data_IF_897126273481
#
_entry.id   IF_897126273481
#
_cell.length_a   1.000
_cell.length_b   1.000
_cell.length_c   1.000
_cell.angle_alpha   90.00
_cell.angle_beta   90.00
_cell.angle_gamma   90.00
#
_symmetry.space_group_name_H-M   'P 1'
#
loop_
_entity.id
_entity.type
_entity.pdbx_description
1 polymer ?
#
# COMPACT_ATOMS: atom_id res chain seq x y z
N UNK A 1 -38.39 -32.95 -0.66
CA UNK A 1 -37.74 -31.51 0.20
C UNK A 1 -36.36 -31.40 0.58
N UNK A 2 -35.92 -32.51 1.25
CA UNK A 2 -34.69 -33.04 1.53
C UNK A 2 -33.21 -32.63 0.76
N UNK A 3 -33.57 -33.23 -0.50
CA UNK A 3 -32.48 -33.16 -1.99
C UNK A 3 -32.47 -31.48 -2.34
N UNK A 4 -33.20 -30.81 -2.24
CA UNK A 4 -32.59 -29.36 -2.55
C UNK A 4 -31.19 -28.84 -1.40
N UNK A 5 -31.33 -29.33 -0.38
CA UNK A 5 -30.90 -28.05 0.31
C UNK A 5 -29.44 -28.50 0.51
N UNK A 6 -29.12 -29.93 0.26
CA UNK A 6 -28.25 -30.40 0.75
C UNK A 6 -27.37 -30.06 -0.90
N UNK A 7 -27.85 -29.83 -1.75
CA UNK A 7 -27.06 -29.39 -3.20
C UNK A 7 -26.81 -27.85 -2.64
N UNK A 8 -27.18 -27.03 -2.33
CA UNK A 8 -27.27 -25.72 -2.26
C UNK A 8 -25.77 -25.68 -1.41
N UNK A 9 -26.11 -26.32 0.06
CA UNK A 9 -24.72 -26.55 1.00
C UNK A 9 -23.46 -26.67 0.01
N UNK A 10 -23.61 -28.08 -0.41
CA UNK A 10 -22.14 -27.98 -1.52
C UNK A 10 -21.92 -27.13 -2.50
N UNK A 11 -22.42 -26.21 -3.17
CA UNK A 11 -22.00 -25.63 -3.55
C UNK A 11 -21.55 -24.19 -3.24
N UNK A 12 -22.14 -23.82 -2.27
CA UNK A 12 -21.64 -22.58 -0.99
C UNK A 12 -20.59 -23.39 -0.55
N UNK A 13 -20.49 -24.16 -0.22
CA UNK A 13 -19.22 -24.99 0.43
C UNK A 13 -17.71 -25.54 -0.47
N UNK A 14 -18.39 -25.54 -2.19
CA UNK A 14 -17.50 -25.26 -3.04
C UNK A 14 -16.93 -23.99 -3.22
N UNK A 15 -17.70 -22.75 -3.73
CA UNK A 15 -17.78 -21.95 -3.60
C UNK A 15 -16.80 -21.28 -2.26
N UNK A 16 -16.84 -21.34 -0.92
CA UNK A 16 -15.94 -20.44 0.04
C UNK A 16 -14.79 -21.75 0.01
N UNK A 17 -14.66 -23.01 -0.61
CA UNK A 17 -13.37 -23.58 -0.68
C UNK A 17 -12.34 -23.07 -1.56
N UNK A 18 -12.89 -22.84 -2.63
CA UNK A 18 -12.32 -22.30 -3.85
C UNK A 18 -11.94 -20.96 -3.85
N UNK A 19 -12.61 -19.85 -3.35
CA UNK A 19 -12.40 -19.10 -2.53
C UNK A 19 -11.05 -18.63 -1.81
N UNK A 20 -11.11 -19.59 -0.55
CA UNK A 20 -10.04 -19.77 0.13
C UNK A 20 -9.07 -20.18 -0.24
N UNK A 21 -8.98 -21.22 -1.10
CA UNK A 21 -7.91 -22.25 -1.84
C UNK A 21 -6.90 -21.13 -2.33
N UNK A 22 -7.57 -20.03 -3.33
CA UNK A 22 -7.09 -19.13 -4.28
C UNK A 22 -5.89 -17.94 -3.46
N UNK A 23 -6.74 -17.84 -2.32
CA UNK A 23 -6.11 -16.27 -0.97
C UNK A 23 -5.16 -17.49 -0.78
N UNK A 24 -5.57 -18.86 -0.33
CA UNK A 24 -3.70 -19.36 0.33
C UNK A 24 -2.83 -19.76 -0.54
N UNK A 25 -2.95 -20.15 -1.61
CA UNK A 25 -1.96 -20.17 -2.66
C UNK A 25 -1.45 -18.59 -3.08
N UNK A 26 -2.12 -17.64 -3.48
CA UNK A 26 -1.42 -16.54 -3.20
C UNK A 26 -0.96 -15.69 -2.03
N UNK A 27 -1.15 -15.71 -0.72
CA UNK A 27 -0.34 -15.91 0.23
C UNK A 27 0.89 -16.29 0.52
N UNK A 28 0.87 -17.75 -0.33
CA UNK A 28 2.13 -18.88 0.00
C UNK A 28 3.25 -18.19 -1.12
N UNK A 29 2.53 -17.69 -2.49
CA UNK A 29 3.62 -16.90 -3.56
C UNK A 29 3.90 -15.99 -2.94
N UNK A 30 2.74 -14.70 -2.15
CA UNK A 30 3.39 -13.65 -2.04
C UNK A 30 4.84 -13.66 -0.41
N UNK A 31 4.95 -14.86 0.13
CA UNK A 31 5.91 -15.00 0.48
C UNK A 31 7.31 -14.77 0.18
N UNK A 32 7.18 -15.30 -0.83
CA UNK A 32 8.39 -15.32 -1.93
C UNK A 32 8.98 -13.74 -2.69
N UNK A 33 8.21 -12.98 -2.17
CA UNK A 33 7.72 -11.57 -2.97
C UNK A 33 9.17 -10.57 -1.93
N UNK A 34 9.22 -11.36 -0.86
CA UNK A 34 10.79 -10.62 0.12
C UNK A 34 11.56 -10.36 -0.14
N UNK A 35 12.09 -8.86 -0.42
CA UNK A 35 13.46 -8.63 -1.24
C UNK A 35 14.58 -8.55 0.14
N UNK A 36 14.55 -9.24 1.48
CA UNK A 36 15.32 -9.63 1.84
C UNK A 36 16.21 -8.59 2.76
N UNK A 37 15.57 -7.07 2.72
CA UNK A 37 16.09 -6.04 3.80
C UNK A 37 15.39 -6.90 5.00
N UNK A 38 16.09 -6.23 6.29
CA UNK A 38 16.57 -6.44 7.56
C UNK A 38 16.34 -5.38 8.62
N UNK A 39 16.74 -4.06 7.71
CA UNK A 39 16.55 -2.59 8.36
C UNK A 39 15.13 -2.07 7.96
N UNK A 40 14.44 -2.00 6.76
CA UNK A 40 13.80 -1.73 5.87
C UNK A 40 12.23 -2.86 6.48
N UNK A 41 11.10 -2.62 6.73
CA UNK A 41 9.92 -2.99 7.44
C UNK A 41 9.20 -3.34 5.95
N UNK A 42 8.25 -4.45 5.95
CA UNK A 42 7.03 -4.35 4.56
C UNK A 42 7.72 -4.18 3.47
N UNK A 43 9.48 -4.57 3.13
CA UNK A 43 9.81 -4.78 2.04
C UNK A 43 9.84 -5.35 0.94
N UNK A 44 9.46 -5.48 0.01
CA UNK A 44 8.75 -6.84 -0.81
C UNK A 44 8.74 -6.24 -2.41
N UNK A 45 8.87 -7.10 -3.52
CA UNK A 45 8.34 -6.78 -4.82
C UNK A 45 7.19 -7.22 -5.25
N UNK A 46 6.64 -6.47 -6.38
CA UNK A 46 5.27 -6.92 -7.36
C UNK A 46 5.87 -8.13 -8.06
N UNK A 47 7.09 -7.96 -8.45
CA UNK A 47 7.44 -9.29 -9.26
C UNK A 47 6.51 -10.65 -9.07
N UNK A 48 6.33 -11.31 -9.61
CA UNK A 48 5.49 -13.01 -9.91
C UNK A 48 4.26 -12.86 -9.52
N UNK A 49 3.64 -11.74 -9.36
CA UNK A 49 2.24 -11.25 -9.51
C UNK A 49 1.44 -11.72 -10.56
N UNK A 50 0.73 -13.02 -10.60
CA UNK A 50 -0.47 -12.99 -11.80
C UNK A 50 -0.86 -12.24 -12.70
N UNK A 51 -1.41 -11.39 -13.72
CA UNK A 51 -1.97 -10.91 -14.28
C UNK A 51 -2.86 -11.48 -15.29
N UNK A 52 -3.47 -12.07 -15.82
CA UNK A 52 -4.65 -12.96 -16.55
C UNK A 52 -2.82 -13.89 -16.92
N UNK A 53 -2.70 -13.89 -17.89
CA UNK A 53 -1.77 -14.98 -18.67
C UNK A 53 -0.07 -14.26 -18.38
N UNK A 54 0.13 -13.02 -18.24
CA UNK A 54 0.96 -13.06 -17.64
C UNK A 54 1.38 -12.63 -15.96
N UNK A 55 2.86 -12.16 -15.93
CA UNK A 55 3.02 -12.21 -14.44
C UNK A 55 4.05 -10.56 -14.49
N UNK A 56 3.86 -10.47 -13.50
CA UNK A 56 4.74 -8.80 -12.89
C UNK A 56 6.53 -9.56 -13.01
N UNK A 57 7.36 -9.24 -13.89
CA UNK A 57 8.50 -9.10 -14.16
C UNK A 57 9.33 -9.19 -12.65
N UNK A 58 10.27 -9.76 -12.30
CA UNK A 58 10.77 -9.60 -10.92
C UNK A 58 11.65 -8.68 -10.39
N UNK A 59 11.90 -8.07 -9.53
CA UNK A 59 12.93 -7.62 -8.90
C UNK A 59 13.21 -5.82 -9.98
N UNK A 60 12.14 -5.66 -10.07
CA UNK A 60 11.74 -4.34 -10.64
C UNK A 60 10.89 -3.49 -10.18
N UNK A 61 10.02 -3.88 -9.66
CA UNK A 61 8.80 -2.69 -8.50
C UNK A 61 8.86 -3.26 -7.03
N UNK A 62 9.65 -2.37 -6.65
CA UNK A 62 9.77 -2.81 -5.19
C UNK A 62 8.70 -1.00 -4.13
N UNK A 63 8.82 -1.93 -3.11
CA UNK A 63 7.64 -1.18 -1.88
C UNK A 63 8.59 -1.52 -0.49
N UNK A 64 8.51 -0.66 0.42
CA UNK A 64 8.47 -0.54 1.62
C UNK A 64 8.37 0.43 2.87
N UNK A 65 8.47 0.14 3.74
CA UNK A 65 8.55 1.40 4.90
C UNK A 65 9.75 2.47 4.62
N UNK A 66 9.85 3.38 5.40
CA UNK A 66 11.27 4.31 5.37
C UNK A 66 12.71 3.78 5.19
N UNK A 67 13.33 4.25 4.83
CA UNK A 67 14.94 4.11 4.66
C UNK A 67 15.62 4.71 5.38
N UNK A 68 15.31 5.25 5.68
CA UNK A 68 15.75 6.67 6.72
C UNK A 68 16.69 5.40 8.07
N UNK A 69 16.67 4.26 8.46
CA UNK A 69 17.31 3.37 9.04
C UNK A 69 18.43 2.27 8.32
N UNK A 70 18.05 2.53 7.35
CA UNK A 70 18.73 1.49 5.87
C UNK A 70 20.18 1.23 6.60
N UNK A 71 20.48 -0.05 6.62
CA UNK A 71 22.01 -0.69 6.94
C UNK A 71 22.81 -0.81 5.90
N UNK A 72 24.14 -0.71 5.90
CA UNK A 72 25.22 -0.58 4.91
C UNK A 72 24.72 -1.71 4.00
N UNK A 73 24.67 -3.01 4.72
CA UNK A 73 24.35 -4.34 3.99
C UNK A 73 23.22 -4.16 3.08
N UNK A 74 21.91 -3.55 3.70
CA UNK A 74 20.48 -3.53 2.90
C UNK A 74 21.01 -2.23 2.05
N UNK A 75 21.90 -1.49 2.16
CA UNK A 75 22.20 -0.35 0.99
C UNK A 75 22.40 -1.29 -0.24
N UNK A 76 23.59 -1.81 0.12
CA UNK A 76 24.26 -2.87 -1.50
C UNK A 76 23.52 -3.34 -1.61
N UNK A 77 23.07 -4.11 -0.98
CA UNK A 77 21.28 -5.01 -1.69
C UNK A 77 20.54 -4.43 -2.48
N UNK A 78 20.00 -3.03 -2.27
CA UNK A 78 19.58 -2.21 -3.20
C UNK A 78 20.35 -2.03 -4.21
N UNK A 79 21.45 -1.28 -3.91
CA UNK A 79 22.29 -0.84 -5.31
C UNK A 79 22.70 -1.87 -6.51
N UNK A 80 22.91 -3.17 -5.72
CA UNK A 80 23.94 -3.89 -6.35
C UNK A 80 23.22 -5.11 -7.25
N UNK A 81 22.26 -5.52 -6.43
CA UNK A 81 21.19 -6.41 -6.87
C UNK A 81 20.02 -5.74 -7.37
N UNK A 82 19.56 -5.35 -6.78
CA UNK A 82 18.13 -4.49 -7.31
C UNK A 82 18.58 -3.54 -8.48
N UNK A 83 19.68 -2.61 -7.98
CA UNK A 83 20.43 -1.69 -9.03
C UNK A 83 18.96 -0.65 -9.18
N UNK A 84 19.04 0.00 -7.76
CA UNK A 84 17.60 0.45 -7.32
C UNK A 84 18.12 2.39 -8.50
N UNK A 85 17.50 2.39 -9.20
CA UNK A 85 17.77 3.73 -9.92
C UNK A 85 17.43 4.90 -9.52
N UNK A 86 15.83 4.59 -9.05
CA UNK A 86 14.88 6.22 -8.03
C UNK A 86 13.91 5.24 -7.17
N UNK A 87 13.86 6.29 -6.07
CA UNK A 87 13.49 6.41 -4.71
C UNK A 87 12.68 7.12 -4.94
N UNK A 88 10.80 6.70 -4.58
CA UNK A 88 9.92 8.04 -4.51
C UNK A 88 9.11 7.53 -2.76
N UNK A 89 9.29 8.68 -2.55
CA UNK A 89 9.21 9.03 -1.04
C UNK A 89 7.74 9.94 -0.80
N UNK A 90 6.72 9.27 -0.14
CA UNK A 90 5.59 9.78 -0.14
C UNK A 90 5.61 10.17 1.38
N UNK A 91 5.90 10.55 1.96
CA UNK A 91 6.26 10.78 3.74
C UNK A 91 5.77 12.43 3.17
N UNK A 92 5.40 13.17 4.48
CA UNK A 92 5.36 14.71 4.09
C UNK A 92 6.81 14.96 4.98
N UNK A 93 6.21 16.29 4.41
CA UNK A 93 7.80 17.33 4.31
C UNK A 93 8.49 17.47 5.63
N UNK A 94 7.81 17.23 6.68
CA UNK A 94 8.28 16.93 8.35
C UNK A 94 8.74 15.72 8.72
N UNK A 95 8.08 14.51 8.17
CA UNK A 95 8.29 13.06 8.54
C UNK A 95 10.14 13.19 7.52
N UNK A 96 9.95 13.26 6.41
CA UNK A 96 11.44 13.04 5.66
C UNK A 96 12.34 13.88 6.13
N UNK A 97 12.30 14.94 6.47
CA UNK A 97 13.17 16.11 7.17
C UNK A 97 13.79 15.72 8.60
N UNK A 98 12.70 15.10 9.27
CA UNK A 98 12.96 14.20 10.64
C UNK A 98 13.72 13.32 10.69
N UNK A 99 13.35 12.10 9.62
CA UNK A 99 14.38 11.00 9.43
C UNK A 99 14.58 10.95 7.89
N UNK A 100 15.67 11.58 6.98
CA UNK A 100 16.29 11.33 6.25
C UNK A 100 16.53 9.95 5.22
N UNK A 101 16.36 9.37 4.51
CA UNK A 101 16.23 8.69 4.04
C UNK A 101 18.00 7.91 3.90
N UNK A 102 18.37 7.21 3.78
CA UNK A 102 19.78 6.37 3.00
C UNK A 102 19.43 6.13 1.64
N UNK A 103 20.24 6.80 0.91
CA UNK A 103 20.27 6.48 -0.53
C UNK A 103 21.05 5.26 -1.06
N UNK A 104 20.71 4.50 -1.50
CA UNK A 104 21.64 3.46 -2.25
C UNK A 104 22.13 3.50 -3.12
N UNK A 105 23.76 3.79 -3.29
CA UNK A 105 24.14 3.79 -4.74
C UNK A 105 23.86 5.24 -5.21
N UNK A 106 23.71 5.15 -6.29
CA UNK A 106 23.22 6.45 -6.89
C UNK A 106 21.98 7.00 -7.63
N UNK A 107 20.75 6.01 -6.72
CA UNK A 107 19.84 6.08 -6.83
C UNK A 107 19.22 7.36 -6.99
N UNK A 108 18.14 8.25 -7.50
CA UNK A 108 17.60 9.31 -7.83
C UNK A 108 16.56 9.52 -6.88
N UNK A 109 16.33 10.34 -5.80
CA UNK A 109 15.28 10.29 -4.92
C UNK A 109 14.62 11.69 -5.28
N UNK A 110 13.26 10.95 -4.80
CA UNK A 110 11.73 11.97 -5.65
C UNK A 110 10.89 11.89 -4.44
N UNK A 111 10.92 13.74 -4.17
CA UNK A 111 10.04 13.43 -2.72
C UNK A 111 8.69 14.14 -3.30
N UNK A 112 7.56 12.96 -2.71
CA UNK A 112 6.21 13.35 -3.31
C UNK A 112 5.47 13.24 -2.29
N UNK A 113 4.95 14.14 -1.44
CA UNK A 113 5.14 14.58 -0.08
C UNK A 113 3.46 14.35 0.28
N UNK A 114 2.93 13.52 0.54
CA UNK A 114 1.57 13.43 1.22
C UNK A 114 1.03 13.05 2.20
N UNK A 115 0.35 15.03 2.87
CA UNK A 115 0.54 14.81 4.30
C UNK A 115 -1.14 14.28 4.57
N UNK A 116 -1.52 13.59 5.37
CA UNK A 116 -2.84 13.42 5.83
C UNK A 116 -3.49 14.54 6.49
N UNK A 117 -3.97 15.52 5.78
CA UNK A 117 -4.63 16.72 6.30
C UNK A 117 -4.42 17.04 7.91
N UNK A 118 -3.77 17.83 8.67
CA UNK A 118 -3.43 18.15 9.49
C UNK A 118 -2.23 18.88 9.78
N UNK A 119 -1.55 18.99 9.07
CA UNK A 119 -0.31 19.75 9.22
C UNK A 119 -0.54 21.33 9.12
N UNK A 120 -1.49 21.93 8.74
CA UNK A 120 -2.03 23.32 8.31
C UNK A 120 -3.44 23.27 9.05
N UNK A 121 -4.16 22.49 10.25
CA UNK A 121 -5.04 22.57 10.83
C UNK A 121 -3.96 23.11 12.34
N UNK A 122 -3.88 24.30 12.48
CA UNK A 122 -3.27 24.97 13.95
C UNK A 122 -4.22 24.09 15.24
N UNK A 123 -3.98 22.81 15.21
CA UNK A 123 -3.88 22.22 16.48
C UNK A 123 -2.87 22.09 17.28
N UNK A 124 -2.41 22.96 17.96
CA UNK A 124 -0.60 22.76 18.22
C UNK A 124 -0.28 21.56 19.71
N UNK A 125 -1.10 20.44 18.95
CA UNK A 125 -0.80 19.32 19.91
C UNK A 125 -0.17 18.76 19.05
N UNK A 126 1.39 19.00 19.69
CA UNK A 126 2.42 18.57 19.61
C UNK A 126 2.99 17.19 20.46
N UNK A 127 2.43 16.12 19.41
CA UNK A 127 3.08 14.66 20.27
C UNK A 127 4.79 14.62 20.07
N UNK A 128 5.47 14.35 21.20
CA UNK A 128 6.52 14.03 21.44
C UNK A 128 7.15 12.86 21.13
N UNK A 129 6.12 11.76 20.77
CA UNK A 129 6.43 10.57 20.20
C UNK A 129 5.16 9.68 19.83
N UNK A 130 4.57 9.30 19.18
CA UNK A 130 4.02 7.91 18.32
C UNK A 130 3.06 7.17 19.36
N UNK A 131 3.40 7.29 20.41
CA UNK A 131 2.89 6.23 22.02
C UNK A 131 2.44 7.28 23.09
N UNK A 132 2.63 8.40 22.65
CA UNK A 132 1.86 9.81 22.87
C UNK A 132 0.28 9.92 22.37
N UNK A 133 0.73 9.73 20.94
CA UNK A 133 -0.28 10.18 19.99
C UNK A 133 -1.38 8.46 19.72
N UNK A 134 -0.79 7.45 20.37
CA UNK A 134 -1.67 6.37 20.19
C UNK A 134 -2.45 6.33 21.78
N UNK A 135 -1.83 6.82 22.55
CA UNK A 135 -2.46 6.56 23.87
C UNK A 135 -3.47 7.86 23.76
N UNK A 136 -3.48 8.95 23.23
CA UNK A 136 -4.93 9.84 23.06
C UNK A 136 -5.64 9.39 22.06
N UNK A 137 -5.48 8.55 21.19
CA UNK A 137 -6.21 8.02 20.45
C UNK A 137 -6.88 7.31 20.98
N UNK A 138 -6.38 6.66 21.57
CA UNK A 138 -6.91 5.38 22.27
C UNK A 138 -7.74 5.71 23.79
N UNK A 139 -7.93 6.97 24.05
CA UNK A 139 -8.80 7.49 25.23
C UNK A 139 -9.66 8.35 24.46
N UNK A 140 -9.74 8.79 23.72
CA UNK A 140 -10.95 8.84 22.77
C UNK A 140 -10.97 8.36 21.81
N UNK A 141 -10.92 7.17 21.56
CA UNK A 141 -11.25 6.36 20.24
C UNK A 141 -12.99 5.85 20.22
N UNK A 142 -13.60 6.59 20.90
CA UNK A 142 -15.49 6.27 20.90
C UNK A 142 -15.61 8.01 20.52
N UNK A 143 -14.76 9.14 20.29
CA UNK A 143 -15.45 9.81 19.93
C UNK A 143 -15.61 10.26 18.62
N UNK A 144 -16.93 10.52 17.77
CA UNK A 144 -17.20 10.19 16.20
C UNK A 144 -16.04 10.87 15.41
N UNK A 145 -15.05 11.98 15.89
CA UNK A 145 -14.07 12.90 14.99
C UNK A 145 -12.67 11.56 14.98
N UNK A 146 -12.64 11.11 15.69
CA UNK A 146 -11.51 9.87 15.79
C UNK A 146 -11.83 8.93 14.74
N UNK A 147 -13.27 8.23 14.81
CA UNK A 147 -13.78 7.03 14.28
C UNK A 147 -13.89 7.63 12.66
N UNK A 148 -14.44 8.97 13.05
CA UNK A 148 -14.44 9.68 11.12
C UNK A 148 -12.81 9.93 10.87
N UNK A 149 -11.66 9.98 11.32
CA UNK A 149 -10.30 10.04 11.01
C UNK A 149 -10.16 8.52 10.64
N UNK A 150 -10.66 7.51 11.25
CA UNK A 150 -10.43 6.14 10.81
C UNK A 150 -10.75 5.72 9.65
N UNK A 151 -12.05 6.11 9.43
CA UNK A 151 -12.90 5.32 8.04
C UNK A 151 -12.70 5.94 7.15
N UNK A 152 -12.21 7.13 7.18
CA UNK A 152 -11.67 8.39 6.18
C UNK A 152 -10.67 8.54 5.69
N UNK A 153 -9.26 8.10 6.26
CA UNK A 153 -7.98 8.25 6.23
C UNK A 153 -7.72 7.62 4.29
N UNK A 154 -8.19 6.69 3.64
CA UNK A 154 -8.10 6.62 2.67
C UNK A 154 -8.75 7.27 1.89
N UNK A 155 -9.96 7.63 1.63
CA UNK A 155 -10.35 8.89 1.08
C UNK A 155 -9.27 9.97 0.66
N UNK A 156 -8.69 10.13 2.04
CA UNK A 156 -8.00 11.74 1.82
C UNK A 156 -7.09 11.18 0.61
N UNK A 157 -6.68 9.78 0.35
CA UNK A 157 -5.35 9.76 -0.63
C UNK A 157 -6.08 9.31 -2.20
N UNK A 158 -7.61 9.14 -2.03
CA UNK A 158 -8.41 9.12 -3.53
C UNK A 158 -9.06 10.25 -3.87
N UNK A 159 -9.42 10.99 -3.06
CA UNK A 159 -10.41 11.85 -3.43
C UNK A 159 -9.67 13.54 -3.26
N UNK A 160 -8.66 13.45 -2.40
CA UNK A 160 -8.14 14.92 -2.35
C UNK A 160 -7.70 15.36 -3.54
N UNK A 161 -7.45 16.52 -4.11
CA UNK A 161 -6.50 16.72 -5.44
C UNK A 161 -5.21 16.85 -5.03
N UNK A 162 -5.10 17.17 -3.65
CA UNK A 162 -3.15 17.42 -3.50
C UNK A 162 -2.95 15.93 -3.36
N UNK A 163 -3.57 15.13 -3.09
CA UNK A 163 -3.02 13.68 -3.32
C UNK A 163 -2.65 13.30 -4.05
N UNK A 164 -4.10 13.54 -5.23
CA UNK A 164 -4.32 13.10 -6.90
C UNK A 164 -3.33 13.36 -7.39
N UNK A 165 -2.65 14.70 -7.11
CA UNK A 165 -1.50 15.36 -8.00
C UNK A 165 -0.10 14.60 -7.71
N UNK A 166 0.00 14.14 -6.59
CA UNK A 166 1.10 13.32 -5.94
C UNK A 166 0.98 11.76 -6.77
N UNK A 167 0.17 11.40 -6.91
CA UNK A 167 -0.04 10.18 -7.54
C UNK A 167 0.26 10.63 -9.43
N UNK A 168 -0.26 12.05 -9.89
CA UNK A 168 -0.06 12.03 -11.63
C UNK A 168 1.59 12.01 -11.25
N UNK A 169 2.04 12.92 -10.54
CA UNK A 169 3.44 12.51 -10.16
C UNK A 169 4.63 11.61 -10.39
N UNK A 170 3.86 11.05 -9.70
CA UNK A 170 4.41 9.24 -9.35
C UNK A 170 4.41 8.69 -10.65
N UNK A 171 3.14 8.41 -11.47
CA UNK A 171 3.09 8.07 -12.68
C UNK A 171 3.33 8.64 -14.05
N UNK A 172 3.81 9.66 -14.10
CA UNK A 172 4.52 10.36 -14.56
C UNK A 172 6.12 10.47 -14.80
N UNK A 173 6.81 10.05 -13.17
CA UNK A 173 8.07 9.78 -13.51
C UNK A 173 8.11 8.40 -13.75
N UNK A 174 6.96 7.50 -13.30
CA UNK A 174 7.48 6.18 -13.77
C UNK A 174 7.43 5.96 -15.04
N UNK A 175 6.44 6.28 -15.71
CA UNK A 175 6.63 6.21 -16.77
C UNK A 175 8.19 7.05 -18.35
N UNK A 176 8.78 7.40 -17.33
CA UNK A 176 10.49 7.53 -17.47
C UNK A 176 11.24 6.99 -17.54
N UNK A 177 11.23 6.22 -16.60
CA UNK A 177 12.03 4.88 -16.06
C UNK A 177 12.31 3.85 -16.84
N UNK A 178 13.59 3.19 -16.96
CA UNK A 178 13.60 2.06 -18.25
C UNK A 178 13.51 1.09 -17.01
N UNK A 179 13.02 -0.01 -17.02
CA UNK A 179 13.20 -1.16 -16.74
C UNK A 179 15.04 -1.59 -16.50
N UNK A 180 15.59 -1.71 -18.01
CA UNK A 180 16.84 -2.40 -18.36
C UNK A 180 17.88 -1.47 -17.24
N UNK A 181 17.47 -0.38 -16.81
CA UNK A 181 18.50 0.36 -15.75
C UNK A 181 18.33 -0.14 -14.29
N UNK A 182 17.35 -0.85 -14.02
CA UNK A 182 17.41 -1.30 -12.94
C UNK A 182 15.63 -1.35 -12.13
N UNK A 183 15.85 -1.65 -10.79
CA UNK A 183 14.43 -1.29 -9.93
C UNK A 183 14.18 0.23 -9.78
N UNK A 184 12.50 0.33 -9.69
CA UNK A 184 12.34 1.69 -8.60
C UNK A 184 11.73 0.83 -7.06
N UNK A 185 11.94 2.10 -6.27
CA UNK A 185 11.31 1.66 -4.96
C UNK A 185 10.34 2.95 -4.64
N UNK A 186 9.26 2.44 -3.67
CA UNK A 186 8.62 3.15 -3.08
C UNK A 186 8.01 2.98 -1.99
N UNK A 187 7.98 4.22 -0.80
CA UNK A 187 7.55 4.33 0.59
C UNK A 187 7.11 5.14 0.89
N UNK A 188 6.56 5.19 2.16
CA UNK A 188 5.99 5.84 3.17
C UNK A 188 6.83 5.66 4.26
N UNK A 189 6.09 6.22 5.66
CA UNK A 189 6.64 5.73 6.96
C UNK A 189 6.23 4.36 7.27
N UNK A 190 5.44 3.23 6.94
CA UNK A 190 5.34 2.39 7.41
C UNK A 190 5.20 1.22 6.02
N UNK A 191 5.07 2.11 5.09
CA UNK A 191 4.64 1.16 3.50
C UNK A 191 3.39 0.64 3.44
N UNK A 192 2.53 1.02 3.97
CA UNK A 192 1.13 0.11 3.95
C UNK A 192 0.63 1.34 3.68
N UNK A 193 0.16 2.19 3.56
CA UNK A 193 -1.12 3.33 3.54
C UNK A 193 -0.96 4.23 2.09
N UNK A 194 0.34 5.07 2.63
CA UNK A 194 0.91 5.81 0.86
C UNK A 194 0.99 5.15 0.07
N UNK A 195 2.02 4.57 0.34
CA UNK A 195 2.76 3.46 -0.46
C UNK A 195 1.53 2.12 -0.83
N UNK A 196 1.09 1.77 -0.44
CA UNK A 196 -0.34 0.72 -0.53
C UNK A 196 -0.87 1.03 -1.25
N UNK A 197 -1.30 2.32 -1.59
CA UNK A 197 -2.41 2.94 -2.70
C UNK A 197 -1.48 2.98 -3.66
N UNK A 198 -0.23 3.60 -3.79
CA UNK A 198 0.47 3.67 -5.08
C UNK A 198 0.68 2.41 -5.34
N UNK A 199 0.41 0.78 -5.25
CA UNK A 199 0.78 -0.31 -5.32
C UNK A 199 -0.66 -1.03 -5.59
N UNK A 200 -2.04 -0.18 -5.15
CA UNK A 200 -3.00 -0.80 -6.03
C UNK A 200 -3.16 -0.02 -7.25
N UNK A 201 -2.86 1.16 -7.40
CA UNK A 201 -2.89 1.99 -8.48
C UNK A 201 -1.94 1.63 -9.39
N UNK A 202 -1.18 1.12 -9.39
CA UNK A 202 0.20 0.41 -10.42
C UNK A 202 -0.53 -0.73 -10.77
N UNK A 203 -1.26 -1.84 -10.02
CA UNK A 203 -1.64 -3.27 -9.80
C UNK A 203 -2.88 -2.97 -10.96
N UNK A 204 -3.75 -1.81 -10.61
CA UNK A 204 -4.78 -1.71 -11.63
C UNK A 204 -4.29 -1.87 -12.69
N UNK A 205 -3.44 -0.29 -12.64
CA UNK A 205 -2.80 -0.02 -14.05
C UNK A 205 -2.39 -1.35 -14.75
N UNK A 206 -1.43 -2.20 -14.35
CA UNK A 206 -1.21 -3.25 -15.16
C UNK A 206 -2.08 -4.30 -15.37
N UNK A 207 -3.92 -4.17 -14.73
CA UNK A 207 -4.64 -4.94 -15.23
C UNK A 207 -4.64 -6.08 -14.50
N UNK A 208 -4.25 -5.99 -13.01
CA UNK A 208 -4.82 -6.80 -11.75
C UNK A 208 -6.19 -6.84 -11.13
N UNK A 209 -6.60 -7.86 -10.87
CA UNK A 209 -7.98 -7.90 -10.55
C UNK A 209 -8.13 -7.03 -8.64
N UNK A 210 -9.28 -7.29 -8.09
CA UNK A 210 -9.61 -6.30 -6.73
C UNK A 210 -8.98 -7.37 -5.83
N UNK A 211 -9.00 -8.90 -6.10
CA UNK A 211 -8.40 -9.79 -5.14
C UNK A 211 -7.08 -9.73 -4.93
N UNK A 212 -6.21 -9.63 -5.69
CA UNK A 212 -4.77 -9.42 -6.18
C UNK A 212 -4.59 -8.15 -5.40
N UNK A 213 -5.15 -6.96 -5.34
CA UNK A 213 -4.85 -5.59 -5.10
C UNK A 213 -4.93 -6.17 -3.54
N UNK A 214 -6.17 -5.99 -3.19
CA UNK A 214 -6.95 -6.77 -1.77
C UNK A 214 -5.35 -7.26 -0.79
N UNK A 215 -4.71 -8.70 -1.62
CA UNK A 215 -4.02 -9.30 -1.26
C UNK A 215 -2.65 -8.62 -0.95
N UNK A 216 -2.27 -7.59 -1.95
CA UNK A 216 -1.06 -7.29 -1.55
C UNK A 216 -0.86 -6.46 -0.34
N UNK A 217 -2.59 -5.43 -0.17
CA UNK A 217 -2.71 -4.68 0.68
C UNK A 217 -2.17 -5.50 2.37
N UNK A 218 -3.41 -6.22 2.09
CA UNK A 218 -3.12 -7.20 3.64
C UNK A 218 -1.97 -7.76 3.88
N UNK A 219 -0.93 -8.29 3.00
CA UNK A 219 0.35 -8.60 3.50
C UNK A 219 1.21 -8.25 4.06
N UNK A 220 0.77 -6.60 4.45
CA UNK A 220 1.23 -5.66 5.44
C UNK A 220 0.87 -6.00 7.18
N UNK A 221 -0.01 -6.96 7.05
CA UNK A 221 -0.17 -7.23 8.19
C UNK A 221 0.48 -8.07 9.10
N UNK A 222 1.21 -9.19 8.18
CA UNK A 222 1.96 -9.55 8.80
C UNK A 222 3.43 -9.11 9.48
N UNK A 223 4.09 -7.69 8.95
CA UNK A 223 4.83 -7.03 9.69
C UNK A 223 4.45 -6.43 10.85
N UNK A 224 2.70 -6.31 10.54
CA UNK A 224 2.25 -5.12 11.94
C UNK A 224 1.17 -5.50 12.94
N UNK A 225 0.36 -6.88 12.86
CA UNK A 225 -0.06 -7.37 13.25
C UNK A 225 0.87 -7.92 14.45
N UNK A 226 2.18 -8.66 14.43
CA UNK A 226 2.34 -8.90 16.21
C UNK A 226 2.92 -7.00 16.86
N UNK A 227 2.82 -6.38 16.16
CA UNK A 227 2.77 -4.84 17.00
C UNK A 227 1.61 -4.36 17.52
N UNK A 228 0.76 -4.24 16.44
CA UNK A 228 -0.93 -4.21 17.00
C UNK A 228 -1.15 -5.14 18.32
N UNK A 229 -1.06 -6.27 18.17
CA UNK A 229 -1.70 -7.04 19.04
C UNK A 229 -0.81 -6.66 20.43
N UNK A 230 0.27 -6.21 20.87
CA UNK A 230 0.82 -5.90 21.78
C UNK A 230 0.08 -4.78 22.63
N UNK A 231 -0.64 -4.28 22.02
CA UNK A 231 -1.40 -2.64 22.60
C UNK A 231 -2.81 -3.63 23.39
N UNK A 232 -3.00 -3.27 24.04
CA UNK A 232 -4.25 -3.75 25.00
C UNK A 232 -5.68 -2.79 24.39
N UNK A 233 -6.36 -3.08 24.32
CA UNK A 233 -7.74 -2.59 23.39
C UNK A 233 -8.63 -3.41 24.40
N UNK A 234 -9.49 -2.13 25.30
CA UNK A 234 -10.96 -2.94 25.54
C UNK A 234 -12.03 -2.59 25.12
N UNK A 235 -12.21 -1.84 24.09
CA UNK A 235 -13.36 -1.70 23.06
C UNK A 235 -13.18 -1.97 21.41
N UNK A 236 -14.25 -2.05 20.62
CA UNK A 236 -14.18 -2.27 19.64
C UNK A 236 -13.85 -0.52 18.48
N UNK A 237 -13.91 0.12 19.05
CA UNK A 237 -13.54 1.47 18.59
C UNK A 237 -12.29 1.68 19.05
N UNK A 238 -11.34 1.39 19.70
CA UNK A 238 -9.94 1.08 20.28
C UNK A 238 -9.47 0.57 19.45
N UNK A 239 -9.55 -1.03 19.07
CA UNK A 239 -9.53 -2.03 17.80
C UNK A 239 -9.47 -1.32 16.77
N UNK A 240 -10.46 -0.73 16.42
CA UNK A 240 -10.54 0.12 15.17
C UNK A 240 -9.31 1.29 14.77
N UNK A 241 -9.25 1.80 15.86
CA UNK A 241 -7.85 3.00 16.03
C UNK A 241 -6.57 2.04 15.96
N UNK A 242 -6.67 1.07 16.63
CA UNK A 242 -5.29 0.49 16.47
C UNK A 242 -4.77 -0.06 15.14
N UNK A 243 -5.58 -0.78 14.68
CA UNK A 243 -6.13 -1.73 13.75
C UNK A 243 -5.69 -1.10 12.21
N UNK A 244 -6.40 0.01 12.39
CA UNK A 244 -6.19 1.15 11.20
C UNK A 244 -4.53 2.50 11.69
N UNK A 245 -4.03 2.42 12.39
CA UNK A 245 -3.06 3.49 12.24
C UNK A 245 -2.07 2.45 12.32
N UNK A 246 -1.83 1.06 13.42
CA UNK A 246 -0.94 0.68 13.40
C UNK A 246 -0.82 -1.02 12.00
N UNK A 247 -1.81 -1.45 12.45
CA UNK A 247 -2.12 -2.90 11.43
C UNK A 247 -2.27 -2.05 10.14
N UNK A 248 -2.48 -3.01 8.74
CA UNK A 248 -3.54 -2.61 7.94
C UNK A 248 -4.96 -2.88 7.77
N UNK A 249 -5.80 -2.12 7.97
CA UNK A 249 -7.51 -2.52 7.95
C UNK A 249 -7.81 -2.69 6.96
N UNK A 250 -8.07 -3.77 6.44
CA UNK A 250 -8.68 -4.05 4.78
C UNK A 250 -9.98 -3.85 4.45
N UNK A 251 -11.30 -3.63 5.68
CA UNK A 251 -11.71 -3.02 5.75
C UNK A 251 -12.22 -1.55 5.29
N UNK A 252 -11.44 -0.53 5.88
CA UNK A 252 -11.42 0.58 5.36
C UNK A 252 -11.32 0.61 4.21
N UNK A 253 -9.92 -0.20 3.85
CA UNK A 253 -9.31 0.45 2.12
C UNK A 253 -10.22 -0.12 1.18
N UNK A 254 -10.93 -1.62 1.55
CA UNK A 254 -12.06 -1.91 0.58
C UNK A 254 -13.39 -1.02 0.61
N UNK A 255 -13.85 -0.44 1.52
CA UNK A 255 -14.43 0.85 1.62
C UNK A 255 -14.45 1.81 0.75
N UNK A 256 -13.03 2.09 0.77
CA UNK A 256 -12.82 3.23 -0.25
C UNK A 256 -12.88 2.96 -1.56
N UNK A 257 -12.42 2.22 -1.72
CA UNK A 257 -12.31 1.09 -3.15
C UNK A 257 -13.51 1.09 -3.43
N UNK A 258 -14.19 0.39 -3.11
CA UNK A 258 -15.80 0.65 -3.50
C UNK A 258 -16.28 2.07 -3.32
N UNK A 259 -15.69 3.08 -2.73
CA UNK A 259 -16.39 4.61 -3.42
C UNK A 259 -16.11 4.70 -4.81
N UNK A 260 -14.56 4.37 -4.86
CA UNK A 260 -13.94 4.60 -6.34
C UNK A 260 -14.72 4.16 -7.45
N UNK A 261 -15.15 2.64 -7.14
CA UNK A 261 -16.08 1.58 -7.99
C UNK A 261 -17.32 2.43 -8.54
N UNK A 262 -18.20 2.66 -6.74
CA UNK A 262 -19.21 3.13 -7.13
C UNK A 262 -19.26 4.68 -8.08
N UNK A 263 -18.16 5.50 -8.13
CA UNK A 263 -18.10 7.25 -8.43
C UNK A 263 -17.60 6.97 -9.91
N UNK A 264 -16.75 6.00 -10.30
CA UNK A 264 -15.56 5.78 -11.55
C UNK A 264 -15.96 4.52 -11.99
N UNK A 265 -16.77 3.74 -11.71
CA UNK A 265 -16.84 2.21 -12.32
C UNK A 265 -16.18 1.13 -11.79
N UNK A 266 -15.05 1.48 -11.83
CA UNK A 266 -13.22 1.22 -11.60
C UNK A 266 -12.46 2.20 -11.39
N UNK A 267 -11.08 1.17 -10.07
CA UNK A 267 -9.96 2.01 -10.41
C UNK A 267 -9.71 2.16 -11.02
N UNK A 268 -9.13 1.49 -12.24
CA UNK A 268 -8.50 1.51 -13.64
C UNK A 268 -9.55 3.12 -14.41
N UNK A 269 -10.77 3.31 -14.25
CA UNK A 269 -11.18 4.60 -14.70
C UNK A 269 -11.37 5.65 -13.85
N UNK A 270 -10.61 5.47 -12.60
CA UNK A 270 -10.34 6.81 -11.46
C UNK A 270 -8.71 7.14 -12.19
N UNK A 271 -8.09 5.99 -12.44
CA UNK A 271 -6.82 6.08 -13.13
C UNK A 271 -6.38 7.45 -14.18
N UNK A 272 -7.78 7.15 -15.18
CA UNK A 272 -7.61 7.68 -16.63
C UNK A 272 -8.07 8.94 -16.06
N UNK A 273 -9.57 9.05 -14.84
CA UNK A 273 -10.37 10.41 -15.11
C UNK A 273 -9.51 11.61 -13.90
N UNK A 274 -8.72 10.85 -12.93
CA UNK A 274 -8.57 11.82 -11.80
C UNK A 274 -6.91 11.89 -11.88
N UNK A 275 -6.18 10.55 -12.44
CA UNK A 275 -4.66 10.32 -11.91
C UNK A 275 -4.31 11.09 -13.69
N UNK A 276 -4.90 10.93 -14.59
CA UNK A 276 -4.50 11.00 -15.85
C UNK A 276 -3.71 10.04 -16.73
N UNK A 277 -3.53 8.90 -16.14
CA UNK A 277 -2.95 7.51 -16.76
C UNK A 277 -3.92 7.07 -18.10
N UNK A 278 -3.60 7.36 -18.92
CA UNK A 278 -4.22 7.03 -20.31
C UNK A 278 -4.19 5.18 -20.53
N UNK A 279 -5.23 4.97 -21.31
CA UNK A 279 -4.83 3.66 -21.92
C UNK A 279 -3.89 3.45 -22.08
N UNK A 280 -3.44 3.95 -23.11
CA UNK A 280 -1.90 3.88 -23.74
C UNK A 280 -0.43 3.98 -23.01
N UNK A 281 -0.83 4.80 -21.90
CA UNK A 281 0.28 4.72 -20.51
C UNK A 281 -0.19 3.62 -19.64
N UNK A 282 -0.89 3.01 -19.80
CA UNK A 282 -1.02 1.51 -19.06
C UNK A 282 -0.58 0.49 -19.78
N UNK A 283 -0.84 0.92 -21.18
CA UNK A 283 0.00 -0.35 -22.26
C UNK A 283 1.73 -0.02 -22.13
N UNK A 284 1.90 0.78 -22.06
CA UNK A 284 2.90 1.05 -22.08
C UNK A 284 4.04 0.46 -20.65
N UNK A 285 3.32 0.38 -19.62
CA UNK A 285 3.43 0.15 -18.25
C UNK A 285 3.67 -1.77 -18.26
N UNK A 286 2.82 -2.27 -18.84
CA UNK A 286 2.73 -3.45 -19.12
C UNK A 286 3.42 -4.15 -20.04
N UNK A 287 4.09 -3.32 -21.17
CA UNK A 287 4.39 -4.05 -21.94
C UNK A 287 6.17 -3.68 -20.85
N UNK A 288 6.36 -2.83 -19.99
CA UNK A 288 7.59 -2.99 -19.02
C UNK A 288 7.87 -3.66 -18.33
N UNK A 289 6.70 -4.03 -17.50
CA UNK A 289 6.50 -4.69 -16.42
C UNK A 289 5.74 -5.94 -16.34
N UNK A 290 5.49 -6.73 -17.35
CA UNK A 290 4.75 -8.09 -17.98
C UNK A 290 5.50 -8.55 -18.36
N UNK A 291 5.48 -9.70 -18.18
CA UNK A 291 6.08 -11.07 -19.02
C UNK A 291 5.51 -11.83 -19.15
#
# INVERSE_FOLDING_TARGET
MIRSLSIIICIMAMVVSCKTNVVEEQKIELKNQLIGLTSAHNARQLGGYQIGNQRIKDNLLLRSAKLSGLSGEDSTLLADKYKVQCIYDFRGEKESLSAPDVIPGKARYLSLALSFGGEESGTDTKFENEEQMIGMLLQYADHPSVQAMCTSMYDVIFFEESSQEVYRKFFADLLTVQPEDGAVIWHCTQGKDRAGSASAMLLAALGADRELIMADFILSKVYYDPMSSKIKTETESQKTVINTLISANPVIFEATLDKVDAKYGSLRNYLTECIGVTPEMMEVLRDRYLE
#
